data_IF_545564457018
#
_entry.id   IF_545564457018
#
_cell.length_a   1.000
_cell.length_b   1.000
_cell.length_c   1.000
_cell.angle_alpha   90.00
_cell.angle_beta   90.00
_cell.angle_gamma   90.00
#
_symmetry.space_group_name_H-M   'P 1'
#
loop_
_entity.id
_entity.type
_entity.pdbx_description
1 polymer ?
#
# COMPACT_ATOMS: atom_id res chain seq x y z
N UNK A 1 7.48 -1.45 -19.35
CA UNK A 1 8.09 0.06 -18.70
C UNK A 1 7.40 0.04 -17.09
N UNK A 2 6.42 -0.14 -16.87
CA UNK A 2 6.00 0.03 -15.56
C UNK A 2 7.66 -0.59 -14.47
N UNK A 3 7.81 -1.91 -14.53
CA UNK A 3 8.57 -2.03 -14.14
C UNK A 3 10.18 -1.21 -14.38
N UNK A 4 10.44 -0.69 -15.32
CA UNK A 4 11.50 0.43 -16.16
C UNK A 4 11.89 1.46 -15.07
N UNK A 5 10.38 1.83 -14.31
CA UNK A 5 10.10 3.17 -13.29
C UNK A 5 10.94 2.44 -12.14
N UNK A 6 11.02 1.60 -11.72
CA UNK A 6 11.28 1.50 -10.35
C UNK A 6 13.27 1.12 -10.23
N UNK A 7 13.22 1.09 -11.64
CA UNK A 7 15.00 1.17 -11.49
C UNK A 7 15.72 2.32 -11.45
N UNK A 8 15.37 3.33 -11.46
CA UNK A 8 15.72 4.85 -11.38
C UNK A 8 16.65 5.32 -12.89
N UNK A 9 16.40 4.14 -13.74
CA UNK A 9 16.86 4.90 -15.17
C UNK A 9 16.19 5.00 -16.22
N UNK A 10 15.09 4.89 -15.99
CA UNK A 10 14.29 5.04 -17.19
C UNK A 10 13.44 6.22 -17.00
N UNK A 11 13.23 7.18 -18.51
CA UNK A 11 12.79 8.26 -18.57
C UNK A 11 11.23 8.38 -18.63
N UNK A 12 10.42 8.61 -17.62
CA UNK A 12 8.85 8.47 -18.30
C UNK A 12 8.45 9.20 -19.15
N UNK A 13 8.66 10.53 -19.43
CA UNK A 13 8.19 11.34 -20.12
C UNK A 13 8.86 10.54 -21.58
N UNK A 14 10.12 10.46 -22.21
CA UNK A 14 10.40 10.07 -23.73
C UNK A 14 10.05 8.05 -23.33
N UNK A 15 9.97 7.46 -22.22
CA UNK A 15 9.27 5.89 -22.66
C UNK A 15 10.81 5.75 -23.16
N UNK A 16 12.09 6.45 -22.60
CA UNK A 16 12.95 5.15 -22.70
C UNK A 16 13.70 5.26 -21.50
N UNK A 17 15.07 4.25 -21.42
CA UNK A 17 16.04 4.60 -20.92
C UNK A 17 16.83 5.62 -20.91
N UNK A 18 16.99 6.66 -20.17
CA UNK A 18 17.72 7.54 -20.06
C UNK A 18 19.51 7.58 -19.57
N UNK A 19 19.95 8.08 -21.34
CA UNK A 19 21.59 8.38 -21.57
C UNK A 19 22.15 9.18 -20.24
N UNK A 20 21.88 9.87 -19.58
CA UNK A 20 21.80 10.67 -18.52
C UNK A 20 22.50 10.07 -17.27
N UNK A 21 20.82 9.32 -17.36
CA UNK A 21 20.50 8.59 -15.96
C UNK A 21 21.53 7.21 -15.76
N UNK A 22 21.42 6.68 -16.64
CA UNK A 22 22.49 5.24 -17.26
C UNK A 22 24.35 5.86 -16.53
N UNK A 23 24.30 6.93 -17.27
CA UNK A 23 25.37 7.27 -17.20
C UNK A 23 26.31 7.42 -15.54
N UNK A 24 25.08 8.13 -14.91
CA UNK A 24 25.36 8.55 -13.67
C UNK A 24 25.86 7.52 -13.16
N UNK A 25 25.30 6.55 -13.36
CA UNK A 25 25.93 4.98 -12.50
C UNK A 25 26.42 4.42 -13.25
N UNK A 26 27.24 4.68 -14.16
CA UNK A 26 28.21 4.02 -15.11
C UNK A 26 27.69 2.58 -16.29
N UNK A 27 26.42 2.97 -16.20
CA UNK A 27 25.70 1.43 -17.06
C UNK A 27 25.50 2.02 -18.37
N UNK A 28 25.88 0.96 -19.27
CA UNK A 28 25.67 1.30 -20.58
C UNK A 28 24.40 0.66 -21.20
N UNK A 29 23.75 1.65 -21.96
CA UNK A 29 22.14 1.15 -22.03
C UNK A 29 21.97 -0.08 -22.80
N UNK A 30 23.06 -0.51 -23.36
CA UNK A 30 22.91 -1.64 -24.62
C UNK A 30 22.91 -2.86 -23.89
N UNK A 31 23.14 -2.59 -22.45
CA UNK A 31 22.58 -4.07 -21.46
C UNK A 31 21.83 -3.92 -21.22
N UNK A 32 20.84 -3.03 -21.12
CA UNK A 32 19.28 -3.01 -20.89
C UNK A 32 18.34 -3.74 -21.86
N UNK A 33 17.54 -4.19 -20.92
CA UNK A 33 16.40 -5.14 -21.72
C UNK A 33 15.55 -3.84 -22.34
N UNK A 34 15.07 -4.09 -23.72
CA UNK A 34 14.57 -3.59 -24.41
C UNK A 34 12.65 -3.07 -23.32
N UNK A 35 12.47 -1.96 -23.54
CA UNK A 35 11.03 -1.24 -22.97
C UNK A 35 9.96 -2.09 -23.47
N UNK A 36 8.99 -2.81 -23.37
CA UNK A 36 7.62 -3.47 -23.53
C UNK A 36 6.94 -3.08 -22.69
N UNK A 37 5.04 -3.01 -23.41
CA UNK A 37 4.47 -2.91 -22.55
C UNK A 37 3.82 -4.33 -21.35
N UNK A 38 3.89 -4.46 -20.44
CA UNK A 38 2.94 -5.39 -19.72
C UNK A 38 2.21 -6.52 -20.51
N UNK A 39 1.67 -6.49 -21.38
CA UNK A 39 0.64 -7.12 -21.74
C UNK A 39 1.47 -7.82 -23.56
N UNK A 40 2.57 -7.32 -23.65
CA UNK A 40 3.31 -7.93 -24.56
C UNK A 40 3.82 -9.30 -24.42
N UNK A 41 3.70 -10.34 -25.51
CA UNK A 41 4.33 -11.54 -25.63
C UNK A 41 5.69 -11.74 -25.89
N UNK A 42 6.73 -11.72 -24.98
CA UNK A 42 8.02 -11.60 -24.63
C UNK A 42 8.87 -13.23 -25.18
N UNK A 43 7.85 -13.88 -25.34
CA UNK A 43 7.97 -15.17 -25.81
C UNK A 43 7.50 -16.12 -25.51
N UNK A 44 8.29 -17.56 -25.71
CA UNK A 44 7.04 -18.35 -25.35
C UNK A 44 7.81 -19.71 -24.54
N UNK A 45 7.06 -20.86 -23.58
CA UNK A 45 7.56 -21.92 -23.24
C UNK A 45 8.16 -22.55 -23.89
N UNK A 46 9.53 -22.53 -23.88
CA UNK A 46 10.41 -23.57 -24.33
C UNK A 46 10.57 -25.01 -24.18
N UNK A 47 10.44 -26.16 -25.06
CA UNK A 47 10.55 -27.44 -24.44
C UNK A 47 11.30 -27.69 -23.12
N UNK A 48 12.40 -27.24 -22.79
CA UNK A 48 13.17 -27.34 -21.75
C UNK A 48 12.24 -26.86 -20.39
N UNK A 49 11.90 -25.70 -20.46
CA UNK A 49 11.24 -25.20 -19.49
C UNK A 49 9.76 -25.93 -19.25
N UNK A 50 9.06 -26.47 -20.30
CA UNK A 50 7.97 -26.99 -19.95
C UNK A 50 8.31 -28.74 -19.71
N UNK A 51 9.26 -29.00 -19.93
CA UNK A 51 9.39 -30.24 -18.91
C UNK A 51 9.75 -30.17 -17.21
N UNK A 52 10.31 -29.07 -16.88
CA UNK A 52 10.53 -28.31 -15.25
C UNK A 52 9.44 -28.17 -15.20
N UNK A 53 8.22 -27.73 -15.61
CA UNK A 53 6.82 -26.80 -15.27
C UNK A 53 5.75 -27.73 -15.65
N UNK A 54 5.67 -28.23 -16.12
CA UNK A 54 4.22 -29.16 -16.88
C UNK A 54 3.71 -28.06 -17.56
N UNK A 55 4.54 -27.08 -17.87
CA UNK A 55 3.50 -26.37 -18.73
C UNK A 55 3.56 -26.53 -20.44
N UNK A 56 2.20 -26.30 -21.36
CA UNK A 56 2.40 -26.92 -22.35
C UNK A 56 3.67 -26.03 -23.26
N UNK A 57 4.69 -26.63 -24.17
CA UNK A 57 5.76 -25.91 -24.96
C UNK A 57 4.84 -25.19 -26.12
N UNK A 58 4.94 -23.91 -26.21
CA UNK A 58 5.01 -23.07 -27.26
C UNK A 58 3.84 -21.86 -26.67
N UNK A 59 3.33 -22.40 -25.12
CA UNK A 59 2.50 -21.54 -24.58
C UNK A 59 3.05 -19.84 -24.80
N UNK A 60 2.68 -19.09 -24.73
CA UNK A 60 2.87 -17.63 -25.02
C UNK A 60 3.48 -17.31 -23.65
N UNK A 61 4.46 -16.23 -23.25
CA UNK A 61 4.71 -15.75 -22.22
C UNK A 61 4.73 -14.03 -22.17
N UNK A 62 4.20 -13.13 -21.35
CA UNK A 62 4.05 -11.76 -21.66
C UNK A 62 4.85 -11.58 -20.88
N UNK A 63 5.17 -10.38 -20.91
CA UNK A 63 6.37 -9.24 -20.14
C UNK A 63 5.65 -9.10 -18.45
N UNK A 64 4.58 -8.88 -18.00
CA UNK A 64 3.80 -8.77 -16.86
C UNK A 64 4.38 -7.10 -16.46
N UNK A 65 4.10 -7.41 -14.99
CA UNK A 65 4.62 -5.70 -14.25
C UNK A 65 4.95 -6.51 -12.53
N UNK A 66 4.95 -4.74 -11.96
CA UNK A 66 5.17 -5.18 -10.48
C UNK A 66 3.94 -5.55 -9.76
N UNK A 67 4.45 -6.70 -8.80
CA UNK A 67 3.17 -6.93 -7.63
C UNK A 67 2.44 -6.17 -7.36
N UNK A 68 3.06 -4.87 -7.26
CA UNK A 68 2.02 -3.72 -6.47
C UNK A 68 1.08 -3.37 -7.69
N UNK A 69 1.08 -3.15 -8.60
CA UNK A 69 0.24 -2.81 -10.20
C UNK A 69 -0.60 -3.86 -9.72
N UNK A 70 -0.45 -4.95 -10.14
CA UNK A 70 -0.89 -6.32 -9.89
C UNK A 70 -1.88 -6.49 -8.84
N UNK A 71 -1.61 -5.93 -7.73
CA UNK A 71 -2.64 -6.17 -6.33
C UNK A 71 -3.61 -4.96 -7.05
N UNK A 72 -3.06 -3.93 -7.32
CA UNK A 72 -4.30 -2.31 -7.40
C UNK A 72 -5.23 -3.15 -8.19
N UNK A 73 -4.48 -3.70 -9.54
CA UNK A 73 -5.38 -3.60 -10.67
C UNK A 73 -6.46 -5.28 -10.42
N UNK A 74 -5.94 -5.92 -9.18
CA UNK A 74 -6.80 -7.56 -8.83
C UNK A 74 -7.74 -6.73 -7.81
N UNK A 75 -7.23 -5.84 -6.99
CA UNK A 75 -8.46 -4.92 -6.21
C UNK A 75 -9.66 -4.25 -6.79
N UNK A 76 -9.67 -4.18 -8.26
CA UNK A 76 -10.79 -3.73 -8.90
C UNK A 76 -10.35 -1.87 -9.43
N UNK A 77 -9.39 -1.22 -8.90
CA UNK A 77 -8.81 -0.35 -9.07
C UNK A 77 -8.67 -0.10 -10.64
N UNK A 78 -8.95 0.39 -11.34
CA UNK A 78 -8.79 0.45 -12.84
C UNK A 78 -9.52 2.09 -13.44
N UNK A 79 -10.08 2.86 -12.41
CA UNK A 79 -10.84 3.97 -13.06
C UNK A 79 -9.72 5.07 -12.07
N UNK A 80 -9.61 6.37 -12.64
CA UNK A 80 -9.28 7.67 -12.26
C UNK A 80 -10.33 8.14 -10.60
N UNK A 81 -9.79 8.44 -9.89
CA UNK A 81 -10.25 7.92 -8.50
C UNK A 81 -10.56 7.20 -7.56
N UNK A 82 -10.11 5.51 -8.58
CA UNK A 82 -10.54 4.58 -7.59
C UNK A 82 -9.00 5.03 -6.85
N UNK A 83 -9.22 4.31 -5.52
CA UNK A 83 -8.63 4.37 -4.71
C UNK A 83 -8.21 2.71 -3.33
N UNK A 84 -7.16 2.93 -3.02
CA UNK A 84 -6.65 1.50 -2.69
C UNK A 84 -6.07 1.68 -0.37
N UNK A 85 -6.68 0.62 -0.26
CA UNK A 85 -5.45 1.13 1.25
C UNK A 85 -5.18 -0.26 1.91
N UNK A 86 -3.81 -0.46 1.56
CA UNK A 86 -2.72 -1.27 1.54
C UNK A 86 -2.79 -1.72 3.81
N UNK A 87 -3.12 -2.53 3.91
CA UNK A 87 -2.70 -3.01 5.46
C UNK A 87 -1.86 -4.35 5.30
N UNK A 88 -0.46 -4.23 4.66
CA UNK A 88 0.30 -5.54 4.64
C UNK A 88 1.39 -4.76 5.49
N UNK A 89 2.70 -5.93 5.45
CA UNK A 89 3.66 -5.84 5.82
C UNK A 89 4.44 -4.09 6.23
N UNK A 90 4.17 -3.44 4.97
CA UNK A 90 4.01 -1.59 4.87
C UNK A 90 2.34 -1.44 4.27
N UNK A 91 2.25 -0.31 4.71
CA UNK A 91 0.99 0.19 4.61
C UNK A 91 0.68 1.11 3.08
N UNK A 92 0.04 1.42 2.52
CA UNK A 92 0.08 2.31 1.66
C UNK A 92 -1.34 3.11 1.22
N UNK A 93 -0.94 4.19 0.81
CA UNK A 93 -2.86 4.72 0.12
C UNK A 93 -2.06 5.16 -1.15
N UNK A 94 -2.76 4.50 -2.20
CA UNK A 94 -2.82 4.66 -3.70
C UNK A 94 -3.55 5.31 -4.44
N UNK A 95 -3.80 6.33 -5.19
CA UNK A 95 -5.21 6.95 -6.21
C UNK A 95 -4.73 6.76 -7.24
N UNK A 96 -5.51 6.09 -8.45
CA UNK A 96 -5.32 6.15 -9.86
C UNK A 96 -6.11 7.22 -10.32
N UNK A 97 -4.93 7.78 -10.84
CA UNK A 97 -4.67 8.95 -11.40
C UNK A 97 -4.37 9.43 -13.35
N UNK A 98 -4.68 10.03 -14.07
CA UNK A 98 -4.17 10.29 -15.42
C UNK A 98 -3.15 11.12 -15.91
N UNK A 99 -2.18 10.84 -14.65
CA UNK A 99 -0.94 11.75 -14.49
C UNK A 99 0.40 11.40 -13.09
N UNK A 100 1.13 11.76 -13.54
CA UNK A 100 1.92 11.16 -12.51
C UNK A 100 2.18 12.87 -11.52
N UNK A 101 2.82 12.73 -10.14
CA UNK A 101 2.14 13.45 -9.19
C UNK A 101 3.68 13.27 -8.76
N UNK A 102 5.10 14.54 -9.58
CA UNK A 102 6.29 13.99 -8.75
C UNK A 102 6.26 14.76 -7.41
N UNK A 103 6.60 14.19 -6.43
CA UNK A 103 6.80 14.92 -4.93
C UNK A 103 7.31 13.58 -4.32
N UNK A 104 8.06 13.95 -3.24
CA UNK A 104 9.48 13.48 -2.70
C UNK A 104 8.13 12.86 -1.51
N UNK A 105 7.29 12.49 -1.41
CA UNK A 105 6.62 11.71 -0.04
C UNK A 105 5.64 10.89 -1.13
N UNK A 106 5.88 11.03 -2.74
CA UNK A 106 5.01 9.78 -3.36
C UNK A 106 5.24 8.97 -4.10
N UNK A 107 5.44 7.61 -4.42
CA UNK A 107 6.13 7.01 -5.15
C UNK A 107 5.17 6.74 -6.56
N UNK A 108 5.66 6.94 -7.77
CA UNK A 108 4.84 7.24 -8.91
C UNK A 108 5.40 5.93 -9.68
N UNK A 109 3.94 5.47 -10.29
CA UNK A 109 4.30 3.92 -11.23
C UNK A 109 3.27 4.05 -12.24
N UNK A 110 2.95 3.83 -13.74
CA UNK A 110 1.99 3.87 -14.09
C UNK A 110 0.98 2.57 -13.80
N UNK A 111 -0.40 2.79 -14.14
CA UNK A 111 -1.02 1.68 -14.15
C UNK A 111 -1.07 0.81 -15.54
N UNK A 112 -1.77 -0.44 -14.81
CA UNK A 112 -2.09 -1.39 -16.74
C UNK A 112 -3.20 -0.80 -17.40
N UNK A 113 -4.10 0.06 -16.57
CA UNK A 113 -4.74 1.02 -17.75
C UNK A 113 -4.32 2.19 -18.44
N UNK A 114 -4.52 1.85 -19.72
CA UNK A 114 -4.00 3.07 -20.88
C UNK A 114 -3.73 4.42 -20.19
N UNK A 115 -3.28 4.97 -20.10
CA UNK A 115 -2.86 6.79 -19.50
C UNK A 115 -2.68 6.86 -18.49
N UNK A 116 -3.23 5.62 -17.30
CA UNK A 116 -3.68 5.66 -16.16
C UNK A 116 -1.96 5.71 -14.90
N UNK A 117 -2.14 6.03 -14.37
CA UNK A 117 -0.87 6.31 -12.92
C UNK A 117 -1.78 5.70 -11.63
N UNK A 118 -0.71 5.04 -10.83
CA UNK A 118 -1.01 5.23 -8.98
C UNK A 118 0.09 5.88 -7.95
N UNK A 119 -0.30 7.03 -8.10
CA UNK A 119 1.13 8.15 -7.21
C UNK A 119 0.22 7.26 -6.28
N UNK A 120 1.05 6.71 -5.41
CA UNK A 120 0.94 6.56 -3.32
C UNK A 120 1.77 6.82 -2.27
N UNK A 121 1.44 7.04 -1.62
CA UNK A 121 1.83 7.31 0.30
C UNK A 121 2.43 5.92 0.25
N UNK A 122 3.30 5.74 1.58
CA UNK A 122 3.58 4.27 1.69
C UNK A 122 3.64 4.87 3.30
N UNK A 123 3.71 4.13 4.22
CA UNK A 123 4.16 3.86 5.66
C UNK A 123 5.00 2.46 6.10
N UNK A 124 5.80 2.55 6.42
CA UNK A 124 7.24 1.17 6.52
C UNK A 124 6.93 0.46 7.41
N UNK A 125 6.20 0.68 8.20
CA UNK A 125 5.36 -0.59 9.16
C UNK A 125 4.39 -0.49 9.79
N UNK A 126 3.45 -1.34 9.11
CA UNK A 126 1.92 -1.56 8.90
C UNK A 126 1.74 -2.53 9.89
N UNK A 127 1.65 -3.67 9.39
CA UNK A 127 1.42 -5.15 10.05
C UNK A 127 3.21 -5.72 10.28
N UNK A 128 4.04 -4.49 10.18
CA UNK A 128 5.27 -4.78 10.50
C UNK A 128 5.21 -4.50 12.27
N UNK A 129 4.27 -3.33 12.28
CA UNK A 129 4.29 -3.41 13.84
C UNK A 129 3.39 -4.22 14.52
N UNK A 130 2.78 -4.19 13.96
CA UNK A 130 1.46 -5.33 15.06
C UNK A 130 2.23 -6.60 15.27
N UNK A 131 2.87 -7.17 14.44
CA UNK A 131 3.89 -8.23 14.49
C UNK A 131 5.07 -7.95 14.91
N UNK A 132 5.64 -7.03 14.97
CA UNK A 132 6.54 -6.34 15.83
C UNK A 132 6.32 -7.09 17.58
N UNK A 133 5.04 -6.09 17.58
CA UNK A 133 4.54 -6.11 19.04
C UNK A 133 4.39 -7.72 19.45
N UNK A 134 3.79 -8.10 18.66
CA UNK A 134 3.10 -9.79 19.03
C UNK A 134 4.58 -10.37 19.60
N UNK A 135 5.57 -10.29 18.44
CA UNK A 135 6.88 -11.17 18.66
C UNK A 135 7.47 -10.84 20.00
N UNK A 136 7.46 -9.16 20.32
CA UNK A 136 8.47 -8.87 21.35
C UNK A 136 7.46 -8.86 23.02
N UNK A 137 6.32 -9.02 22.78
CA UNK A 137 5.55 -8.98 23.86
C UNK A 137 4.46 -10.10 24.19
N UNK A 138 4.45 -10.86 23.45
CA UNK A 138 3.69 -12.36 23.10
C UNK A 138 2.07 -11.79 22.81
N UNK A 139 1.78 -13.48 22.56
CA UNK A 139 0.34 -13.17 22.40
C UNK A 139 -0.32 -13.86 20.93
N UNK A 140 -1.52 -14.27 21.00
CA UNK A 140 -2.12 -14.42 19.53
C UNK A 140 -3.15 -13.10 19.58
N UNK A 141 -2.96 -13.24 17.95
CA UNK A 141 -3.65 -12.26 17.17
C UNK A 141 -5.22 -12.33 17.51
N UNK A 142 -5.92 -13.00 17.98
CA UNK A 142 -7.24 -13.16 17.93
C UNK A 142 -7.65 -12.42 19.46
N UNK A 143 -6.66 -12.85 20.99
CA UNK A 143 -6.75 -12.42 21.74
C UNK A 143 -6.70 -11.26 22.05
N UNK A 144 -5.33 -10.61 21.49
CA UNK A 144 -4.55 -9.20 21.60
C UNK A 144 -6.12 -8.62 20.79
N UNK A 145 -6.84 -8.64 19.86
CA UNK A 145 -7.90 -8.25 18.97
C UNK A 145 -9.18 -7.81 20.11
N UNK A 146 -9.12 -9.06 20.64
CA UNK A 146 -10.54 -8.69 21.48
C UNK A 146 -10.36 -8.52 22.71
N UNK A 147 -9.27 -8.39 23.66
CA UNK A 147 -9.20 -7.50 24.24
C UNK A 147 -8.78 -6.34 23.99
N UNK A 148 -8.21 -5.57 22.86
CA UNK A 148 -8.67 -4.59 22.32
C UNK A 148 -9.45 -3.46 22.27
N UNK A 149 -10.63 -4.82 21.58
CA UNK A 149 -11.37 -3.57 21.13
C UNK A 149 -12.29 -3.26 22.51
N UNK A 150 -11.88 -3.71 23.68
CA UNK A 150 -12.83 -3.32 24.94
C UNK A 150 -12.57 -1.90 25.31
N UNK A 151 -11.17 -0.88 25.00
CA UNK A 151 -10.85 0.16 25.59
C UNK A 151 -10.39 1.54 24.48
N UNK A 152 -11.62 2.07 24.95
CA UNK A 152 -11.60 3.34 23.89
C UNK A 152 -10.69 3.91 23.08
N UNK A 153 -11.25 4.51 22.45
CA UNK A 153 -10.85 5.34 21.34
C UNK A 153 -9.60 6.47 21.82
N UNK A 154 -8.30 6.32 21.64
CA UNK A 154 -7.87 7.19 21.79
C UNK A 154 -6.59 6.91 23.16
N UNK A 155 -6.69 5.22 23.32
CA UNK A 155 -6.36 4.45 24.54
C UNK A 155 -5.89 5.37 25.92
N UNK A 156 -6.67 6.19 26.47
CA UNK A 156 -6.95 7.21 27.78
C UNK A 156 -5.67 7.52 27.20
N UNK A 157 -5.24 8.49 26.35
CA UNK A 157 -4.33 9.52 26.08
C UNK A 157 -2.94 8.69 25.69
N UNK A 158 -2.51 7.00 25.78
CA UNK A 158 -1.65 6.57 25.25
C UNK A 158 -1.19 7.20 23.20
N UNK A 159 -0.46 6.87 23.27
CA UNK A 159 0.02 7.11 21.83
C UNK A 159 0.99 6.10 21.37
N UNK A 160 1.28 5.95 20.12
CA UNK A 160 2.13 4.66 19.75
C UNK A 160 2.35 5.43 18.08
N UNK A 161 3.53 5.79 17.89
CA UNK A 161 4.10 6.30 16.77
C UNK A 161 4.72 4.90 16.11
N UNK A 162 4.56 4.22 14.75
CA UNK A 162 5.01 3.19 14.30
C UNK A 162 6.38 2.90 13.43
N UNK A 163 6.83 3.92 13.97
CA UNK A 163 8.07 3.88 13.57
C UNK A 163 9.60 3.03 13.23
N UNK A 164 9.38 1.81 13.29
CA UNK A 164 10.19 0.78 13.90
C UNK A 164 11.45 0.86 12.81
N UNK A 165 11.76 1.75 11.42
CA UNK A 165 12.52 1.33 10.43
C UNK A 165 12.35 2.77 9.94
N UNK A 166 12.24 3.70 10.73
CA UNK A 166 12.09 5.48 10.13
C UNK A 166 10.70 5.22 9.56
N UNK A 167 10.34 6.08 8.43
CA UNK A 167 9.16 6.27 8.11
C UNK A 167 9.58 6.99 6.42
N UNK A 168 8.84 6.48 5.98
CA UNK A 168 8.43 7.52 4.26
C UNK A 168 7.58 8.70 4.99
N UNK A 169 6.44 8.50 3.91
CA UNK A 169 5.13 9.77 4.08
C UNK A 169 5.13 9.81 5.12
N UNK A 170 4.68 11.20 5.70
CA UNK A 170 4.95 12.27 5.07
C UNK A 170 6.47 13.45 5.52
N UNK A 171 7.35 11.92 5.82
CA UNK A 171 8.60 12.85 6.77
C UNK A 171 9.91 12.38 6.04
N UNK A 172 9.97 11.13 5.14
CA UNK A 172 10.76 10.62 4.59
C UNK A 172 11.98 10.36 5.25
N UNK A 173 11.96 10.52 6.73
CA UNK A 173 13.04 10.12 7.50
C UNK A 173 13.38 9.15 8.28
N UNK A 174 14.64 8.46 7.77
CA UNK A 174 15.08 7.02 8.37
C UNK A 174 15.84 7.07 9.64
N UNK A 175 15.74 8.07 10.54
CA UNK A 175 16.07 8.21 12.15
C UNK A 175 15.19 7.89 13.13
N UNK A 176 13.53 8.40 12.38
CA UNK A 176 12.55 8.49 13.83
C UNK A 176 12.30 6.65 13.53
N UNK A 177 11.77 6.83 15.19
CA UNK A 177 12.03 5.23 16.18
C UNK A 177 10.28 5.28 16.01
N UNK A 178 10.15 3.82 16.67
CA UNK A 178 9.07 3.70 17.21
C UNK A 178 8.90 3.69 18.85
N UNK A 179 7.71 5.05 18.98
CA UNK A 179 7.58 5.20 20.62
C UNK A 179 6.10 4.97 21.05
N UNK A 180 6.18 4.60 22.19
CA UNK A 180 4.98 4.61 23.57
C UNK A 180 5.02 6.05 24.12
N UNK A 181 3.82 7.07 24.21
CA UNK A 181 4.17 8.19 25.55
C UNK A 181 2.56 7.68 25.71
N UNK A 182 2.79 8.91 26.90
CA UNK A 182 1.47 8.76 27.82
C UNK A 182 1.51 7.63 28.80
N UNK A 183 1.87 6.55 28.95
CA UNK A 183 1.76 5.87 29.70
C UNK A 183 1.83 5.73 31.27
N UNK A 184 0.28 5.01 31.43
CA UNK A 184 -0.48 5.47 33.21
C UNK A 184 -0.41 3.70 33.54
N UNK A 185 -0.18 3.72 34.95
CA UNK A 185 -0.26 2.62 35.67
C UNK A 185 -1.90 1.75 35.45
N UNK A 186 -2.63 2.80 35.09
CA UNK A 186 -3.84 2.34 34.68
C UNK A 186 -3.77 1.33 33.08
N UNK A 187 -2.80 1.59 32.40
CA UNK A 187 -3.06 1.06 30.92
C UNK A 187 -2.74 -0.52 31.43
N UNK A 188 -3.38 -1.49 30.56
CA UNK A 188 -3.41 -2.74 29.99
C UNK A 188 -2.43 -3.17 29.34
N UNK A 189 -2.03 -4.07 29.01
CA UNK A 189 -1.73 -4.71 27.61
C UNK A 189 -2.93 -4.85 26.62
N UNK A 190 -4.04 -4.46 26.80
CA UNK A 190 -5.15 -4.62 25.75
C UNK A 190 -4.83 -3.15 24.85
N UNK A 191 -4.52 -1.77 26.26
CA UNK A 191 -4.49 -0.53 25.69
C UNK A 191 -3.18 -0.41 24.66
N UNK A 192 -1.86 -0.88 24.97
CA UNK A 192 -0.97 -1.37 24.42
C UNK A 192 -0.99 -2.04 22.93
N UNK A 193 -1.83 -3.23 22.86
CA UNK A 193 -2.80 -3.81 21.77
C UNK A 193 -3.34 -2.58 20.87
N UNK A 194 -4.18 -1.74 21.68
CA UNK A 194 -5.08 -0.64 20.80
C UNK A 194 -4.15 0.18 20.33
N UNK A 195 -3.22 0.60 20.98
CA UNK A 195 -2.46 1.92 20.36
C UNK A 195 -1.43 1.43 19.77
N UNK A 196 -0.78 0.30 19.30
CA UNK A 196 -0.34 -0.51 18.14
C UNK A 196 -1.64 -0.27 16.42
N UNK A 197 -2.08 -0.51 17.08
CA UNK A 197 -3.39 -0.64 16.08
C UNK A 197 -4.05 0.96 15.39
N UNK A 198 -4.06 1.91 16.74
CA UNK A 198 -4.84 3.44 16.18
C UNK A 198 -3.42 4.18 15.68
N UNK A 199 -2.16 3.66 15.95
CA UNK A 199 -0.59 4.69 15.62
C UNK A 199 -0.62 4.48 14.41
N UNK A 200 -0.59 2.64 13.61
CA UNK A 200 -0.67 2.24 12.42
C UNK A 200 -1.87 3.65 11.60
N UNK A 201 -2.94 3.41 11.85
CA UNK A 201 -4.05 4.09 11.39
C UNK A 201 -3.62 5.45 11.43
N UNK A 202 -2.84 6.22 12.07
CA UNK A 202 -2.38 7.34 12.31
C UNK A 202 -1.25 7.82 11.54
N UNK A 203 -0.49 7.23 11.18
CA UNK A 203 0.41 7.04 10.04
C UNK A 203 -0.24 7.07 8.64
N UNK A 204 -1.22 6.19 8.34
CA UNK A 204 -2.01 6.02 7.29
C UNK A 204 -2.63 7.51 7.18
N UNK A 205 -3.37 8.21 8.19
CA UNK A 205 -3.90 9.33 8.11
C UNK A 205 -3.35 10.62 7.72
N UNK A 206 -1.91 10.17 8.05
CA UNK A 206 -0.98 11.44 7.72
C UNK A 206 -0.09 11.64 6.32
N UNK A 207 -0.66 10.10 5.64
CA UNK A 207 0.21 9.68 4.62
C UNK A 207 -1.19 10.36 3.36
N UNK A 208 -2.02 9.88 4.20
CA UNK A 208 -3.55 10.47 3.24
C UNK A 208 -3.74 12.10 3.16
N UNK A 209 -3.18 12.57 4.03
CA UNK A 209 -3.06 14.37 4.63
C UNK A 209 -1.95 14.87 3.03
N UNK A 210 -0.85 13.76 2.77
CA UNK A 210 0.04 14.37 1.22
C UNK A 210 -1.12 14.18 0.23
N UNK A 211 -1.40 13.41 0.36
CA UNK A 211 -2.37 13.00 -1.09
C UNK A 211 -3.69 14.65 -1.35
N UNK A 212 -4.09 14.56 -0.17
CA UNK A 212 -5.10 15.68 -0.02
C UNK A 212 -4.47 16.95 0.23
N UNK A 213 -3.15 17.53 0.35
CA UNK A 213 -2.28 18.74 0.12
C UNK A 213 -1.64 18.86 -1.10
N UNK A 214 -1.68 17.54 -1.57
CA UNK A 214 -1.37 17.57 -3.65
C UNK A 214 -2.82 18.09 -4.23
N UNK A 215 -4.22 17.81 -4.20
CA UNK A 215 -5.25 18.19 -4.48
C UNK A 215 -5.18 17.09 -5.17
N UNK A 216 -4.92 15.62 -4.87
CA UNK A 216 -5.16 14.59 -5.45
C UNK A 216 -6.79 14.37 -5.26
N UNK A 217 -7.47 14.00 -6.16
CA UNK A 217 -9.13 13.81 -5.99
C UNK A 217 -8.81 12.07 -6.36
N UNK A 218 -9.71 11.65 -4.91
CA UNK A 218 -9.79 10.27 -4.92
C UNK A 218 -11.88 10.07 -4.78
N UNK A 219 -12.50 8.93 -4.54
CA UNK A 219 -13.51 8.64 -4.04
C UNK A 219 -13.65 8.27 -2.98
N UNK A 220 -14.91 7.78 -2.01
CA UNK A 220 -15.00 7.99 -0.81
C UNK A 220 -15.23 6.54 -0.26
N UNK A 221 -14.85 5.79 -1.30
CA UNK A 221 -15.24 4.44 -1.03
C UNK A 221 -13.44 3.34 -1.82
N UNK A 222 -12.71 3.40 -0.88
CA UNK A 222 -11.24 2.13 -0.74
C UNK A 222 -11.67 1.03 -1.14
N UNK A 223 -10.80 0.22 -2.20
CA UNK A 223 -10.08 -1.36 -2.05
C UNK A 223 -9.73 -1.59 -0.58
N UNK A 224 -9.85 -2.27 0.29
CA UNK A 224 -8.76 -2.42 1.40
C UNK A 224 -8.47 -3.72 0.61
N UNK A 225 -6.54 -4.05 0.96
CA UNK A 225 -5.77 -5.43 0.64
C UNK A 225 -5.08 -5.61 1.69
N UNK A 226 -4.37 -6.76 1.20
CA UNK A 226 -3.42 -6.77 2.57
C UNK A 226 -3.81 -7.97 3.94
N UNK A 227 -3.03 -8.46 4.42
CA UNK A 227 -2.95 -9.02 5.52
C UNK A 227 -3.79 -8.82 6.55
N UNK A 228 -3.75 -7.61 7.21
CA UNK A 228 -4.28 -6.37 8.00
C UNK A 228 -6.02 -6.54 8.06
N UNK A 229 -6.47 -6.39 6.68
CA UNK A 229 -7.88 -6.14 6.35
C UNK A 229 -8.57 -7.11 6.72
N UNK A 230 -8.24 -8.61 7.16
CA UNK A 230 -8.55 -9.54 7.51
C UNK A 230 -9.28 -9.27 9.24
N UNK A 231 -8.97 -8.65 10.10
CA UNK A 231 -9.05 -8.46 11.57
C UNK A 231 -10.27 -7.33 10.93
N UNK A 232 -11.81 -7.70 11.60
CA UNK A 232 -12.73 -6.50 12.06
C UNK A 232 -12.25 -5.35 12.28
N UNK A 233 -11.97 -5.29 13.70
CA UNK A 233 -11.51 -4.48 15.09
C UNK A 233 -10.68 -3.53 14.00
N UNK A 234 -9.68 -4.03 13.01
CA UNK A 234 -8.47 -3.14 12.53
C UNK A 234 -8.98 -2.78 11.08
N UNK A 235 -9.79 -3.26 10.43
CA UNK A 235 -10.49 -2.78 9.07
C UNK A 235 -11.69 -1.28 9.62
N UNK A 236 -11.92 -1.54 10.91
CA UNK A 236 -13.15 -0.77 11.04
C UNK A 236 -12.36 0.50 11.76
N UNK A 237 -11.40 0.60 13.07
CA UNK A 237 -10.88 1.31 12.96
C UNK A 237 -9.94 2.67 11.84
N UNK A 238 -9.38 1.69 10.69
CA UNK A 238 -8.92 1.77 9.66
C UNK A 238 -10.05 3.05 8.71
N UNK A 239 -11.29 2.64 9.09
CA UNK A 239 -12.37 3.53 8.00
C UNK A 239 -12.61 4.22 8.76
N UNK A 240 -12.89 4.08 9.90
CA UNK A 240 -12.69 5.46 11.22
C UNK A 240 -11.97 6.50 10.82
N UNK A 241 -10.72 6.08 10.96
CA UNK A 241 -9.55 7.24 11.28
C UNK A 241 -9.65 8.12 9.94
N UNK A 242 -9.81 6.81 8.72
CA UNK A 242 -9.55 7.98 7.80
C UNK A 242 -10.83 8.45 7.01
N UNK A 243 -12.05 8.32 7.39
CA UNK A 243 -13.28 8.59 6.99
C UNK A 243 -13.40 8.07 5.47
N UNK A 244 -13.17 6.58 5.60
CA UNK A 244 -13.25 6.20 3.99
C UNK A 244 -14.09 4.93 4.23
N UNK A 245 -14.45 4.60 3.01
CA UNK A 245 -15.33 3.31 3.08
C UNK A 245 -14.78 2.43 2.67
N UNK A 246 -14.07 0.97 3.29
CA UNK A 246 -13.51 0.23 2.83
C UNK A 246 -13.77 -1.01 2.32
N UNK A 247 -13.78 -1.47 0.90
CA UNK A 247 -14.20 -2.74 0.57
C UNK A 247 -13.46 -3.54 0.48
N UNK A 248 -13.47 -4.65 0.74
CA UNK A 248 -12.67 -5.99 0.39
C UNK A 248 -13.08 -7.20 -0.94
N UNK A 249 -12.22 -7.68 -1.19
CA UNK A 249 -12.38 -8.37 -2.27
C UNK A 249 -12.32 -10.25 -1.83
N UNK A 250 -12.50 -11.20 -2.54
CA UNK A 250 -12.59 -12.49 -1.96
C UNK A 250 -10.41 -12.93 -2.31
N UNK A 251 -10.25 -12.22 -3.19
CA UNK A 251 -8.62 -12.04 -3.27
C UNK A 251 -8.19 -10.95 -3.78
N UNK A 252 -6.99 -10.26 -3.69
CA UNK A 252 -6.94 -9.23 -4.58
C UNK A 252 -5.33 -9.25 -4.92
N UNK A 253 -4.61 -10.61 -4.88
CA UNK A 253 -3.68 -10.86 -4.38
C UNK A 253 -2.66 -10.62 -6.23
N UNK A 254 -1.12 -10.89 -6.56
CA UNK A 254 -0.88 -10.16 -7.30
C UNK A 254 -0.82 -11.13 -8.47
N UNK A 255 -1.18 -12.53 -7.85
CA UNK A 255 -1.39 -13.79 -8.90
C UNK A 255 -2.40 -13.94 -9.74
N UNK A 256 -3.60 -13.16 -8.79
CA UNK A 256 -4.82 -12.82 -9.85
C UNK A 256 -4.67 -11.95 -10.22
N UNK A 257 -3.92 -10.78 -10.69
CA UNK A 257 -4.07 -10.03 -11.18
C UNK A 257 -3.07 -10.04 -12.60
N UNK A 258 -2.32 -10.83 -12.10
CA UNK A 258 -1.17 -11.37 -13.55
C UNK A 258 -1.83 -11.98 -14.22
N UNK A 259 -2.93 -13.33 -13.84
CA UNK A 259 -3.70 -14.29 -14.18
C UNK A 259 -4.92 -13.19 -14.98
N UNK A 260 -5.20 -12.00 -14.58
CA UNK A 260 -6.36 -11.51 -15.38
C UNK A 260 -5.77 -10.61 -16.67
N UNK A 261 -3.84 -10.05 -16.31
CA UNK A 261 -3.49 -8.96 -17.46
C UNK A 261 -2.94 -10.62 -18.24
N UNK A 262 -2.52 -11.93 -18.26
CA UNK A 262 -2.83 -13.03 -19.07
C UNK A 262 -4.01 -13.18 -19.71
N UNK A 263 -5.26 -13.13 -19.38
CA UNK A 263 -6.61 -13.39 -20.04
C UNK A 263 -6.68 -11.61 -21.17
N UNK A 264 -6.27 -10.33 -20.35
CA UNK A 264 -6.22 -9.05 -21.57
C UNK A 264 -5.10 -9.86 -22.60
N UNK A 265 -3.98 -10.06 -22.69
CA UNK A 265 -3.17 -10.20 -23.57
C UNK A 265 -3.46 -11.37 -24.59
N UNK A 266 -4.57 -12.84 -24.31
CA UNK A 266 -4.94 -13.87 -24.53
C UNK A 266 -6.12 -13.24 -25.09
N UNK A 267 -6.60 -12.19 -25.13
CA UNK A 267 -8.58 -12.01 -26.14
C UNK A 267 -9.25 -12.32 -24.90
N UNK A 268 -8.93 -13.00 -24.37
CA UNK A 268 -10.05 -13.74 -23.24
C UNK A 268 -11.31 -12.35 -22.57
N UNK A 269 -10.07 -10.99 -22.07
CA UNK A 269 -11.10 -9.88 -21.49
C UNK A 269 -10.71 -9.00 -22.54
N UNK A 270 -11.63 -7.71 -22.37
CA UNK A 270 -11.83 -7.04 -23.98
C UNK A 270 -10.34 -5.66 -23.17
N UNK A 271 -10.21 -5.25 -21.49
CA UNK A 271 -9.91 -4.25 -21.18
C UNK A 271 -9.55 -5.02 -19.77
N UNK A 272 -8.91 -3.83 -18.98
CA UNK A 272 -8.99 -4.06 -17.38
C UNK A 272 -10.83 -4.07 -16.66
N UNK A 273 -11.13 -3.22 -16.79
CA UNK A 273 -12.52 -3.34 -16.49
C UNK A 273 -13.31 -4.18 -16.91
N UNK A 274 -13.26 -5.07 -17.91
CA UNK A 274 -14.27 -6.37 -18.35
C UNK A 274 -13.03 -7.15 -17.44
N UNK A 275 -11.73 -7.55 -17.51
CA UNK A 275 -11.44 -8.31 -16.34
C UNK A 275 -11.98 -8.38 -14.97
N UNK A 276 -12.10 -6.86 -14.35
CA UNK A 276 -12.23 -6.69 -12.85
C UNK A 276 -13.75 -7.25 -12.51
N UNK A 277 -14.68 -6.80 -13.12
CA UNK A 277 -16.09 -7.51 -14.17
C UNK A 277 -16.43 -8.68 -13.34
N UNK A 278 -15.34 -9.47 -14.15
CA UNK A 278 -15.60 -10.59 -14.00
C UNK A 278 -14.83 -11.69 -13.32
N UNK A 279 -14.14 -11.45 -12.80
CA UNK A 279 -12.61 -12.29 -12.02
C UNK A 279 -12.65 -11.50 -10.30
N UNK A 280 -12.72 -10.28 -10.44
CA UNK A 280 -12.87 -9.37 -8.77
C UNK A 280 -14.42 -10.21 -8.06
N UNK A 281 -14.18 -10.64 -7.31
CA UNK A 281 -15.44 -10.90 -6.13
C UNK A 281 -15.75 -9.89 -5.06
N UNK A 282 -16.54 -8.80 -5.00
CA UNK A 282 -16.48 -8.18 -3.58
C UNK A 282 -16.79 -9.70 -2.69
N UNK A 283 -16.27 -9.29 -0.66
CA UNK A 283 -16.27 -9.77 0.23
C UNK A 283 -17.08 -8.95 0.91
N UNK A 284 -16.48 -7.94 1.46
CA UNK A 284 -17.30 -7.43 2.76
C UNK A 284 -17.33 -5.35 2.47
N UNK A 285 -18.34 -4.97 3.02
CA UNK A 285 -17.93 -3.62 3.43
C UNK A 285 -17.64 -3.29 4.41
N UNK A 286 -16.65 -2.21 4.72
CA UNK A 286 -16.73 -1.58 6.22
C UNK A 286 -16.93 -0.04 6.27
N UNK A 287 -17.98 0.82 6.81
CA UNK A 287 -18.65 1.97 6.96
C UNK A 287 -17.93 2.13 7.45
N UNK A 288 -17.11 3.81 7.97
CA UNK A 288 -16.55 4.43 8.59
C UNK A 288 -17.76 5.03 9.53
N UNK A 289 -17.92 5.25 11.44
CA UNK A 289 -18.76 5.84 11.77
C UNK A 289 -18.18 7.08 12.37
N UNK A 290 -19.25 7.91 11.49
CA UNK A 290 -18.63 9.73 11.57
C UNK A 290 -18.57 10.13 12.76
N UNK A 291 -18.84 9.47 14.23
CA UNK A 291 -19.08 10.63 15.41
C UNK A 291 -17.01 9.78 15.58
N UNK A 292 -16.96 8.42 15.61
CA UNK A 292 -15.41 7.54 15.76
C UNK A 292 -14.49 8.48 14.94
N UNK A 293 -15.12 9.49 13.02
CA UNK A 293 -14.12 9.55 12.83
C UNK A 293 -13.28 10.90 13.21
N UNK A 294 -14.48 11.97 14.20
CA UNK A 294 -14.08 13.24 14.66
C UNK A 294 -13.61 12.93 15.96
N UNK A 295 -13.77 11.61 16.95
CA UNK A 295 -12.88 11.50 17.82
C UNK A 295 -11.24 11.42 17.74
N UNK A 296 -11.03 10.32 16.45
CA UNK A 296 -9.78 10.06 16.32
C UNK A 296 -9.38 11.22 15.38
N UNK A 297 -9.89 12.16 14.96
CA UNK A 297 -9.34 13.46 14.57
C UNK A 297 -8.56 13.77 15.38
N UNK A 298 -9.34 14.61 16.94
CA UNK A 298 -8.92 14.99 17.60
C UNK A 298 -7.71 14.24 18.38
N UNK A 299 -7.53 13.11 18.31
CA UNK A 299 -6.46 12.36 18.88
C UNK A 299 -5.09 12.21 18.11
N UNK A 300 -5.47 12.75 16.60
CA UNK A 300 -4.62 12.37 15.81
C UNK A 300 -3.50 14.17 15.76
N UNK A 301 -4.40 15.23 16.28
CA UNK A 301 -3.40 16.37 16.74
C UNK A 301 -2.39 16.47 17.92
N UNK A 302 -3.19 15.60 18.47
CA UNK A 302 -2.29 15.21 19.92
C UNK A 302 -0.76 13.97 19.40
N UNK A 303 -1.30 13.46 18.33
CA UNK A 303 -0.30 12.12 17.47
C UNK A 303 0.53 13.46 16.79
N UNK A 304 0.52 14.29 16.40
CA UNK A 304 1.22 15.36 15.44
C UNK A 304 2.05 15.90 16.44
N UNK A 305 1.64 16.61 17.52
CA UNK A 305 2.19 17.30 18.20
C UNK A 305 3.34 16.59 19.20
N UNK A 306 3.21 15.30 19.50
CA UNK A 306 3.88 13.99 19.82
C UNK A 306 5.03 13.72 18.80
N UNK A 307 4.73 13.47 17.88
CA UNK A 307 5.97 13.37 17.06
C UNK A 307 6.81 14.39 16.68
N UNK A 308 6.10 15.82 16.33
CA UNK A 308 7.30 17.06 16.13
C UNK A 308 7.96 17.26 17.47
N UNK A 309 7.63 16.96 18.77
CA UNK A 309 8.42 17.18 20.09
C UNK A 309 9.51 15.76 20.23
N UNK A 310 8.99 14.69 19.39
CA UNK A 310 10.45 13.51 20.01
C UNK A 310 11.38 13.30 18.13
N UNK A 311 10.83 14.36 17.27
CA UNK A 311 11.93 14.03 15.98
C UNK A 311 12.74 14.62 15.75
N UNK A 312 12.92 15.98 16.69
CA UNK A 312 14.67 16.86 16.67
C UNK A 312 15.28 15.70 17.80
N UNK A 313 14.99 15.15 18.70
CA UNK A 313 15.64 13.90 19.79
C UNK A 313 16.25 12.57 18.73
N UNK A 314 15.81 12.60 18.00
CA UNK A 314 15.93 10.71 17.18
C UNK A 314 17.15 11.65 16.00
N UNK A 315 16.87 12.66 15.47
CA UNK A 315 17.86 13.44 14.45
C UNK A 315 19.66 13.57 15.04
N UNK A 316 19.26 13.84 16.55
CA UNK A 316 20.51 14.21 17.45
C UNK A 316 21.24 12.53 17.87
N UNK A 317 21.14 11.55 17.38
CA UNK A 317 21.60 10.52 17.73
C UNK A 317 22.70 10.05 16.31
#
# INVERSE_FOLDING_TARGET
>A
YIEAQGSMLYDCVSQKWSDELCALCGIDISVLPPIVAPTDVIGKIQESAAKKTGLKAGTPVICGTTDTCMEVFASGATQKGDITVKLATAGRICVITDMPYPDRDLVNYSHIAKGLWYPGTATKACAASYRWYRDTFGGDYKELDAAAAKIPIGCEGMIYHPYLNGELSPYADPMLCGSFTGIRATHTRAHFTRAVLEGVCYSLLDSKAVLDKLGIEYGSVAAAIGGGTKGELWRQMTADVLGITLKTAESSDSSLGSAMLAGIAAGVFKNPADAVAKCVKPKSVTVPNPENTEKYRKVFLEYKKIHDALAPIYDAR
#
